data_IF_396297391097
#
_entry.id   IF_396297391097
#
_cell.length_a   1.000
_cell.length_b   1.000
_cell.length_c   1.000
_cell.angle_alpha   90.00
_cell.angle_beta   90.00
_cell.angle_gamma   90.00
#
_symmetry.space_group_name_H-M   'P 1'
#
loop_
_entity.id
_entity.type
_entity.pdbx_description
1 polymer ?
#
# COMPACT_ATOMS: atom_id res chain seq x y z
N UNK A 1 3.20 -10.20 -1.24
CA UNK A 1 2.22 -11.85 -1.06
C UNK A 1 1.68 -11.82 -2.86
N UNK A 2 1.30 -13.01 -3.40
CA UNK A 2 1.11 -13.18 -4.85
C UNK A 2 0.08 -14.51 -4.75
N UNK A 3 -1.17 -14.09 -5.26
CA UNK A 3 -2.16 -15.15 -5.56
C UNK A 3 -1.50 -16.06 -6.23
N UNK A 4 -1.67 -17.03 -6.25
CA UNK A 4 -0.89 -18.30 -7.84
C UNK A 4 -2.48 -19.18 -7.96
N UNK A 5 -3.53 -19.01 -7.71
CA UNK A 5 -4.95 -19.55 -7.96
C UNK A 5 -5.32 -18.79 -9.66
N UNK A 6 -5.90 -19.01 -10.00
CA UNK A 6 -6.76 -18.65 -11.61
C UNK A 6 -7.19 -17.04 -11.44
N UNK A 7 -6.34 -16.69 -12.99
CA UNK A 7 -6.29 -15.39 -13.06
C UNK A 7 -7.95 -14.42 -12.68
N UNK A 8 -8.54 -14.91 -12.82
CA UNK A 8 -10.16 -14.48 -12.78
C UNK A 8 -10.16 -13.90 -11.03
N UNK A 9 -9.97 -15.37 -10.45
CA UNK A 9 -9.86 -15.38 -8.68
C UNK A 9 -9.50 -13.75 -7.93
N UNK A 10 -10.22 -13.34 -7.59
CA UNK A 10 -9.88 -11.71 -6.69
C UNK A 10 -9.84 -11.85 -5.37
N UNK A 11 -9.44 -12.69 -4.62
CA UNK A 11 -9.61 -13.35 -3.19
C UNK A 11 -8.82 -11.60 -2.09
N UNK A 12 -9.29 -11.27 -1.35
CA UNK A 12 -8.63 -10.74 -0.66
C UNK A 12 -7.42 -10.63 -0.31
N UNK A 13 -6.57 -9.88 -0.80
CA UNK A 13 -5.04 -10.06 -0.81
C UNK A 13 -4.12 -9.07 0.44
N UNK A 14 -5.07 -8.82 1.28
CA UNK A 14 -4.65 -7.93 2.59
C UNK A 14 -5.25 -8.28 3.82
N UNK A 15 -4.43 -8.67 5.01
CA UNK A 15 -5.32 -8.89 6.23
C UNK A 15 -4.60 -8.58 7.13
N UNK A 16 -5.02 -8.13 8.49
CA UNK A 16 -4.30 -7.74 9.57
C UNK A 16 -4.74 -8.96 10.75
N UNK A 17 -3.55 -9.29 11.61
CA UNK A 17 -3.81 -9.98 12.77
C UNK A 17 -3.79 -8.96 14.28
N UNK A 18 -4.97 -9.18 14.79
CA UNK A 18 -4.61 -7.87 15.99
C UNK A 18 -4.26 -9.28 17.46
N UNK A 19 -3.41 -8.73 18.23
CA UNK A 19 -3.32 -9.21 19.32
C UNK A 19 -4.31 -9.59 20.47
N UNK A 20 -4.19 -11.19 20.21
CA UNK A 20 -5.27 -12.19 21.48
C UNK A 20 -6.74 -12.37 19.97
N UNK A 21 -6.49 -12.23 19.03
CA UNK A 21 -7.78 -12.69 18.18
C UNK A 21 -7.58 -13.85 17.29
N UNK A 22 -8.30 -14.72 17.47
CA UNK A 22 -8.47 -16.12 16.88
C UNK A 22 -8.03 -16.26 15.12
N UNK A 23 -8.11 -15.33 14.73
CA UNK A 23 -8.05 -15.15 13.14
C UNK A 23 -7.53 -13.85 12.74
N UNK A 24 -7.47 -14.33 10.90
CA UNK A 24 -6.91 -12.70 10.50
C UNK A 24 -8.47 -12.03 10.13
N UNK A 25 -8.32 -10.68 10.43
CA UNK A 25 -8.89 -9.77 9.90
C UNK A 25 -9.01 -9.55 7.79
N UNK A 26 -9.52 -9.75 7.21
CA UNK A 26 -9.23 -9.73 6.15
C UNK A 26 -10.15 -8.22 5.58
N UNK A 27 -9.24 -7.11 4.71
CA UNK A 27 -9.16 -6.42 4.78
C UNK A 27 -10.18 -5.62 3.52
N UNK A 28 -11.27 -5.41 3.65
CA UNK A 28 -12.53 -4.65 2.90
C UNK A 28 -12.06 -3.99 1.67
N UNK A 29 -11.99 -4.29 0.48
CA UNK A 29 -10.99 -3.36 -0.82
C UNK A 29 -12.26 -4.01 -1.91
N UNK A 30 -12.22 -2.60 -2.85
CA UNK A 30 -13.37 -2.44 -3.35
C UNK A 30 -12.97 -3.35 -5.02
N UNK A 31 -13.91 -4.26 -4.84
CA UNK A 31 -13.90 -5.10 -6.30
C UNK A 31 -12.59 -4.32 -7.22
N UNK A 32 -12.97 -3.31 -7.94
CA UNK A 32 -12.03 -2.62 -9.24
C UNK A 32 -11.18 -2.56 -8.33
N UNK A 33 -10.46 -1.72 -7.18
CA UNK A 33 -9.19 -2.03 -6.79
C UNK A 33 -8.52 -3.15 -6.76
N UNK A 34 -9.79 -4.44 -5.98
CA UNK A 34 -8.83 -5.41 -6.33
C UNK A 34 -8.46 -6.14 -7.50
N UNK A 35 -9.37 -5.76 -8.85
CA UNK A 35 -8.86 -6.30 -9.96
C UNK A 35 -7.43 -5.65 -10.24
N UNK A 36 -7.28 -4.34 -10.17
CA UNK A 36 -6.25 -3.36 -10.05
C UNK A 36 -4.87 -4.07 -9.77
N UNK A 37 -4.82 -4.37 -8.54
CA UNK A 37 -4.03 -5.42 -7.81
C UNK A 37 -2.91 -6.13 -8.04
N UNK A 38 -4.10 -6.91 -9.19
CA UNK A 38 -3.66 -8.39 -10.22
C UNK A 38 -2.85 -8.81 -9.42
N UNK A 39 -3.92 -9.28 -8.39
CA UNK A 39 -3.42 -10.55 -7.31
C UNK A 39 -1.60 -10.52 -6.85
N UNK A 40 -1.06 -9.32 -6.96
CA UNK A 40 0.09 -9.15 -6.39
C UNK A 40 -0.13 -7.93 -5.32
N UNK A 41 0.89 -7.92 -4.06
CA UNK A 41 1.14 -7.13 -2.95
C UNK A 41 2.84 -6.77 -3.06
N UNK A 42 3.26 -5.98 -3.73
CA UNK A 42 4.92 -5.43 -3.22
C UNK A 42 5.21 -5.57 -1.79
N UNK A 43 4.86 -4.58 -1.43
CA UNK A 43 5.10 -3.98 0.15
C UNK A 43 3.89 -3.53 0.68
N UNK A 44 4.11 -3.40 2.26
CA UNK A 44 3.31 -3.34 3.37
C UNK A 44 3.87 -2.25 4.17
N UNK A 45 3.28 -1.38 5.00
CA UNK A 45 3.93 -0.49 5.46
C UNK A 45 2.28 -0.11 6.78
N UNK A 46 2.87 -0.10 8.04
CA UNK A 46 2.01 0.66 8.92
C UNK A 46 2.42 2.18 9.40
N UNK A 47 1.75 3.07 9.62
CA UNK A 47 2.35 4.08 9.72
C UNK A 47 2.72 4.58 11.01
N UNK A 48 2.96 5.73 11.69
CA UNK A 48 3.94 5.85 12.62
C UNK A 48 2.66 5.89 14.52
N UNK A 49 1.56 5.89 13.40
CA UNK A 49 0.21 5.49 14.71
C UNK A 49 -0.07 4.73 14.71
N UNK A 50 -0.25 4.04 13.61
CA UNK A 50 -0.39 2.19 13.75
C UNK A 50 -2.06 2.05 13.23
N UNK A 51 -2.58 3.57 12.74
CA UNK A 51 -3.98 3.51 12.39
C UNK A 51 -4.18 3.79 10.69
N UNK A 52 -3.25 3.85 10.35
CA UNK A 52 -3.07 3.74 8.48
C UNK A 52 -2.35 2.00 8.08
N UNK A 53 -2.93 1.21 7.40
CA UNK A 53 -2.15 0.82 6.41
C UNK A 53 -1.88 0.54 5.09
N UNK A 54 -0.88 1.02 4.38
CA UNK A 54 -0.92 0.85 2.75
C UNK A 54 0.26 0.12 2.48
N UNK A 55 -0.50 -0.28 1.41
CA UNK A 55 0.42 -1.47 0.48
C UNK A 55 0.43 -1.20 -0.77
N UNK A 56 1.31 -1.85 -1.79
CA UNK A 56 1.80 -1.08 -3.03
C UNK A 56 1.33 -2.67 -3.88
N UNK A 57 1.16 -2.47 -4.80
CA UNK A 57 0.55 -3.06 -5.62
C UNK A 57 1.60 -2.79 -7.41
N UNK A 58 2.72 -3.03 -7.67
CA UNK A 58 3.43 -2.79 -8.77
C UNK A 58 3.14 -3.48 -10.29
N UNK A 59 2.37 -4.62 -10.25
CA UNK A 59 1.72 -4.96 -11.48
C UNK A 59 0.56 -4.28 -11.94
N UNK A 60 -0.09 -3.18 -10.32
CA UNK A 60 -1.64 -2.56 -10.55
C UNK A 60 -1.27 -1.46 -10.79
N UNK A 61 0.25 -0.64 -10.67
CA UNK A 61 0.41 0.65 -10.82
C UNK A 61 0.09 1.45 -9.69
N UNK A 62 -0.55 1.14 -8.61
CA UNK A 62 -1.21 1.40 -7.91
C UNK A 62 -0.60 1.41 -6.13
N UNK A 63 -0.71 2.42 -5.38
CA UNK A 63 -0.92 2.17 -3.68
C UNK A 63 -2.11 1.78 -3.15
N UNK A 64 -2.87 1.19 -2.50
CA UNK A 64 -3.95 1.16 -1.58
C UNK A 64 -3.81 1.35 -0.08
N UNK A 65 -4.98 1.98 0.29
CA UNK A 65 -4.45 2.73 1.78
C UNK A 65 -5.85 2.35 2.27
N UNK A 66 -5.99 1.79 3.54
CA UNK A 66 -6.41 1.52 4.80
C UNK A 66 -6.62 2.38 5.67
N UNK A 67 -8.02 2.70 6.67
CA UNK A 67 -7.48 3.18 7.96
C UNK A 67 -8.40 2.13 8.77
N UNK A 68 -7.31 1.24 10.23
CA UNK A 68 -7.51 0.16 11.04
C UNK A 68 -7.79 0.84 12.02
N UNK A 69 -7.63 1.57 12.80
CA UNK A 69 -7.92 2.32 13.97
C UNK A 69 -9.49 1.64 14.82
N UNK A 70 -10.28 2.01 13.72
CA UNK A 70 -11.54 1.69 14.44
C UNK A 70 -12.77 1.20 13.63
N UNK A 71 -12.30 -0.04 13.17
CA UNK A 71 -12.56 -1.15 11.96
C UNK A 71 -11.36 -1.05 11.09
N UNK A 72 -11.58 -1.53 9.75
CA UNK A 72 -11.06 -1.39 8.71
C UNK A 72 -11.49 -0.88 7.73
N UNK A 73 -11.48 0.58 6.90
CA UNK A 73 -11.83 1.39 6.06
C UNK A 73 -10.96 1.33 5.17
N UNK A 74 -11.59 1.06 3.61
CA UNK A 74 -10.59 1.40 2.85
C UNK A 74 -10.65 3.10 2.28
N UNK A 75 -9.44 3.93 2.44
CA UNK A 75 -9.24 4.99 2.41
C UNK A 75 -9.01 5.37 0.72
N UNK A 76 -8.81 4.99 -0.03
CA UNK A 76 -8.27 5.19 -1.58
C UNK A 76 -7.04 4.93 -2.06
N UNK A 77 -6.66 4.99 -2.97
CA UNK A 77 -5.29 4.71 -3.51
C UNK A 77 -4.80 6.01 -3.73
N UNK A 78 -3.83 5.14 -4.56
CA UNK A 78 -2.54 6.56 -5.17
C UNK A 78 -1.91 5.62 -6.49
N UNK A 79 -2.26 6.71 -7.68
CA UNK A 79 -1.53 6.08 -8.76
C UNK A 79 -0.05 6.22 -8.80
N UNK A 80 0.42 4.77 -9.45
CA UNK A 80 2.10 5.11 -9.44
C UNK A 80 2.58 4.24 -10.21
N UNK A 81 3.46 4.15 -11.61
CA UNK A 81 4.01 3.03 -12.23
C UNK A 81 4.84 2.84 -11.62
N UNK A 82 4.69 1.19 -11.31
CA UNK A 82 5.61 -0.29 -10.82
C UNK A 82 5.69 0.54 -9.27
N UNK A 83 4.55 0.53 -9.53
CA UNK A 83 4.54 1.10 -7.71
C UNK A 83 4.89 -0.04 -6.57
N UNK A 84 6.29 -0.06 -6.31
CA UNK A 84 6.93 -1.41 -5.72
C UNK A 84 7.44 -1.14 -4.06
N UNK A 85 7.92 -0.51 -3.38
CA UNK A 85 8.48 -0.23 -2.23
C UNK A 85 7.84 1.36 -1.30
N UNK A 86 7.51 1.10 -0.48
CA UNK A 86 6.81 1.98 0.44
C UNK A 86 6.96 1.67 2.36
N UNK A 87 7.36 2.69 2.35
CA UNK A 87 7.68 3.18 3.90
C UNK A 87 7.11 4.12 4.69
N UNK A 88 6.47 3.77 6.39
CA UNK A 88 6.15 4.55 7.06
C UNK A 88 7.56 5.54 7.20
N UNK A 89 7.06 6.87 7.81
CA UNK A 89 7.75 8.34 8.39
C UNK A 89 7.66 8.25 9.33
N UNK A 90 7.95 9.24 10.38
CA UNK A 90 8.20 9.39 11.67
C UNK A 90 6.65 10.46 11.78
N UNK A 91 5.81 10.76 10.91
CA UNK A 91 4.50 11.57 11.27
C UNK A 91 3.62 10.32 10.55
N UNK A 92 2.45 10.70 11.82
CA UNK A 92 1.37 9.60 11.41
C UNK A 92 0.38 10.35 10.40
N UNK A 93 0.13 9.42 9.38
CA UNK A 93 -0.83 9.05 8.49
C UNK A 93 0.24 9.28 7.32
N UNK A 94 1.62 9.50 7.25
CA UNK A 94 2.81 9.93 6.48
C UNK A 94 3.23 8.53 5.74
N UNK A 95 3.81 8.67 4.73
CA UNK A 95 4.42 7.60 4.00
C UNK A 95 5.26 7.75 2.64
N UNK A 96 6.61 7.23 2.36
CA UNK A 96 7.78 7.43 1.14
C UNK A 96 6.83 6.19 0.10
N UNK A 97 6.68 6.36 -1.27
CA UNK A 97 6.61 5.65 -2.29
C UNK A 97 7.72 5.50 -3.19
N UNK A 98 7.92 4.29 -3.45
CA UNK A 98 9.06 4.43 -4.49
C UNK A 98 8.38 3.30 -5.84
N UNK A 99 9.26 3.47 -6.81
CA UNK A 99 8.85 2.97 -7.94
C UNK A 99 9.96 1.66 -8.83
N UNK A 100 9.66 1.14 -9.52
CA UNK A 100 11.15 0.33 -9.68
C UNK A 100 11.35 0.90 -11.24
N UNK A 101 10.42 2.06 -11.87
CA UNK A 101 10.86 3.07 -12.75
C UNK A 101 11.26 4.41 -12.06
N UNK A 102 12.37 4.38 -10.71
CA UNK A 102 12.78 5.72 -10.20
C UNK A 102 12.10 6.72 -9.49
N UNK A 103 10.80 6.58 -9.65
CA UNK A 103 9.91 7.95 -9.24
C UNK A 103 10.15 7.20 -7.60
N UNK A 104 10.21 8.83 -6.95
CA UNK A 104 10.15 8.82 -5.25
C UNK A 104 8.90 9.65 -4.41
N UNK A 105 7.80 9.43 -3.98
CA UNK A 105 6.66 10.47 -3.80
C UNK A 105 6.56 10.22 -2.38
N UNK A 106 6.28 11.46 -1.30
CA UNK A 106 5.39 11.44 -0.32
C UNK A 106 4.02 11.57 -0.46
N UNK A 107 3.38 10.60 0.38
CA UNK A 107 1.93 10.58 0.96
C UNK A 107 1.61 10.98 2.56
N UNK A 108 0.37 11.97 2.63
CA UNK A 108 -0.07 12.12 3.53
C UNK A 108 -1.71 11.59 3.45
N UNK A 109 -1.81 11.20 4.81
CA UNK A 109 -3.31 10.97 4.59
C UNK A 109 -3.90 11.43 5.97
N UNK A 110 -5.27 12.41 6.15
CA UNK A 110 -5.50 13.14 6.84
C UNK A 110 -7.29 12.83 6.62
N UNK A 111 -7.25 11.94 7.77
CA UNK A 111 -9.23 11.44 7.73
C UNK A 111 -9.03 10.36 6.38
N UNK A 112 -9.92 10.61 4.99
CA UNK A 112 -10.25 10.43 4.34
C UNK A 112 -9.04 10.96 3.09
N UNK A 113 -8.69 12.02 3.25
CA UNK A 113 -7.90 12.77 2.11
C UNK A 113 -6.81 12.41 2.07
N UNK A 114 -6.20 12.15 0.76
CA UNK A 114 -4.93 11.74 0.39
C UNK A 114 -4.39 12.09 -0.18
N UNK A 115 -3.23 13.12 -0.07
CA UNK A 115 -2.17 14.30 -0.31
C UNK A 115 -0.86 13.35 -0.86
N UNK A 116 -0.43 13.94 -2.35
CA UNK A 116 0.68 12.62 -3.16
C UNK A 116 1.64 14.21 -3.07
N UNK A 117 2.64 14.40 -3.09
CA UNK A 117 3.69 14.90 -3.41
C UNK A 117 5.01 14.37 -3.88
N UNK A 118 5.07 14.45 -4.88
CA UNK A 118 6.37 14.32 -5.58
C UNK A 118 7.86 14.58 -5.32
N UNK A 119 8.66 13.86 -5.02
CA UNK A 119 10.34 14.05 -4.42
C UNK A 119 11.03 14.36 -5.37
N UNK A 120 11.49 12.92 -5.83
CA UNK A 120 12.24 12.68 -7.23
C UNK A 120 11.68 11.48 -8.46
N UNK A 121 12.64 11.94 -9.55
CA UNK A 121 12.63 10.73 -10.42
C UNK A 121 14.00 10.70 -10.89
N UNK A 122 14.89 9.10 -10.48
CA UNK A 122 15.81 9.01 -11.04
C UNK A 122 15.92 8.06 -12.38
N UNK A 123 16.23 8.76 -13.52
CA UNK A 123 16.27 7.65 -15.05
C UNK A 123 17.26 7.15 -14.53
N UNK A 124 18.00 6.55 -14.02
CA UNK A 124 18.98 5.27 -14.18
C UNK A 124 18.56 4.40 -12.94
N UNK A 125 17.75 4.76 -11.96
CA UNK A 125 17.80 3.89 -10.52
C UNK A 125 16.40 3.18 -10.49
N UNK A 126 15.70 2.28 -10.58
CA UNK A 126 15.07 1.23 -9.92
C UNK A 126 15.02 1.09 -8.52
N UNK A 127 14.12 1.06 -8.19
CA UNK A 127 13.83 0.88 -6.89
C UNK A 127 12.93 -0.51 -6.57
N UNK A 128 13.09 -1.16 -5.35
CA UNK A 128 12.76 -3.05 -5.01
C UNK A 128 11.92 -2.58 -4.38
N UNK A 129 10.98 -3.99 -3.78
CA UNK A 129 9.78 -3.77 -2.99
C UNK A 129 9.95 -3.76 -1.71
N UNK A 130 11.37 -3.73 -0.88
CA UNK A 130 11.91 -3.31 0.47
C UNK A 130 12.29 -1.77 0.82
N UNK A 131 11.46 -0.82 1.24
CA UNK A 131 12.18 0.16 1.89
C UNK A 131 11.69 0.44 3.17
N UNK A 132 13.39 0.35 4.08
CA UNK A 132 13.13 0.77 5.43
C UNK A 132 13.52 2.07 5.60
N UNK A 133 13.23 2.59 6.38
CA UNK A 133 13.12 4.09 7.23
C UNK A 133 14.15 3.49 8.14
N UNK A 134 15.36 4.35 7.83
CA UNK A 134 16.25 4.80 8.74
C UNK A 134 16.44 5.39 9.80
#
# INVERSE_FOLDING_TARGET
MQYQGTKTDQPPLVAIHRPGAASLEMLDTPPDILRHMNNYCGSVALDASGTVLATTAPRGNLCALWTIADGTHFIGKVDMDDCCGIAATNDAGSFLLTSGKGSVAAIRVKGTNIETSPLAKASATAWDNHLIPA
#
